data_IF_721111635247
#
_entry.id   IF_721111635247
#
_cell.length_a   1.000
_cell.length_b   1.000
_cell.length_c   1.000
_cell.angle_alpha   90.00
_cell.angle_beta   90.00
_cell.angle_gamma   90.00
#
_symmetry.space_group_name_H-M   'P 1'
#
loop_
_entity.id
_entity.type
_entity.pdbx_description
1 polymer ?
#
# COMPACT_ATOMS: atom_id res chain seq x y z
N UNK A 1 3.07 -13.56 44.29
CA UNK A 1 3.04 -12.09 44.51
C UNK A 1 4.07 -11.66 42.67
N UNK A 2 4.28 -10.64 42.40
CA UNK A 2 5.12 -10.68 41.28
C UNK A 2 4.77 -10.89 40.03
N UNK A 3 3.15 -10.09 39.41
CA UNK A 3 3.22 -10.07 38.29
C UNK A 3 3.18 -7.90 38.35
N UNK A 4 3.60 -7.58 37.15
CA UNK A 4 4.01 -6.00 37.14
C UNK A 4 5.65 -5.53 37.09
N UNK A 5 5.85 -6.18 36.18
CA UNK A 5 7.08 -5.54 35.45
C UNK A 5 7.19 -5.40 33.57
N UNK A 6 6.02 -5.70 32.92
CA UNK A 6 5.62 -6.03 31.81
C UNK A 6 5.48 -4.56 31.00
N UNK A 7 4.88 -4.06 31.63
CA UNK A 7 4.22 -2.63 30.96
C UNK A 7 4.87 -1.11 31.26
N UNK A 8 6.03 -1.09 31.76
CA UNK A 8 6.50 -0.04 31.55
C UNK A 8 7.61 0.28 30.49
N UNK A 9 8.03 -0.51 30.53
CA UNK A 9 9.74 -0.47 29.19
C UNK A 9 8.89 -0.16 27.85
N UNK A 10 7.75 -0.57 27.73
CA UNK A 10 7.15 -0.23 26.41
C UNK A 10 6.86 1.40 26.70
N UNK A 11 6.07 1.77 27.24
CA UNK A 11 6.08 3.05 27.25
C UNK A 11 7.47 4.54 27.32
N UNK A 12 8.14 3.90 28.15
CA UNK A 12 10.04 4.80 28.08
C UNK A 12 10.12 4.68 26.35
N UNK A 13 10.20 3.78 26.20
CA UNK A 13 11.08 3.44 24.37
C UNK A 13 10.64 4.02 23.94
N UNK A 14 8.89 4.58 23.83
CA UNK A 14 8.33 5.53 22.60
C UNK A 14 8.35 6.95 23.19
N UNK A 15 8.57 7.34 24.33
CA UNK A 15 9.14 8.65 24.93
C UNK A 15 10.36 9.22 24.17
N UNK A 16 11.63 8.43 24.32
CA UNK A 16 12.89 8.83 24.19
C UNK A 16 13.01 8.88 22.57
N UNK A 17 12.83 7.99 21.86
CA UNK A 17 12.52 8.35 20.36
C UNK A 17 12.18 9.85 19.67
N UNK A 18 11.10 10.32 20.68
CA UNK A 18 10.86 11.15 19.90
C UNK A 18 11.57 12.86 20.38
N UNK A 19 12.33 13.02 21.33
CA UNK A 19 13.12 14.34 20.89
C UNK A 19 14.60 14.35 21.36
N UNK A 20 15.23 13.79 19.99
CA UNK A 20 16.75 13.42 19.70
C UNK A 20 17.32 13.30 18.59
N UNK A 21 16.43 13.93 17.27
CA UNK A 21 16.40 14.07 15.81
C UNK A 21 16.03 14.34 14.90
N UNK A 22 16.16 16.18 15.21
CA UNK A 22 14.69 16.62 14.19
C UNK A 22 15.63 18.17 14.06
N UNK A 23 16.90 17.97 13.01
CA UNK A 23 17.18 19.44 12.64
C UNK A 23 17.39 19.09 11.20
N UNK A 24 17.50 19.53 9.70
CA UNK A 24 17.91 19.27 8.72
C UNK A 24 16.90 18.44 7.62
N UNK A 25 16.59 19.01 6.69
CA UNK A 25 16.41 18.37 5.17
C UNK A 25 15.26 17.53 4.44
N UNK A 26 13.66 18.82 4.58
CA UNK A 26 12.36 18.49 4.26
C UNK A 26 12.72 18.82 2.56
N UNK A 27 13.84 18.49 1.60
CA UNK A 27 12.94 18.67 0.23
C UNK A 27 12.09 17.61 -0.22
N UNK A 28 11.02 18.84 -0.19
CA UNK A 28 9.47 18.05 -0.60
C UNK A 28 9.64 17.42 -2.22
N UNK A 29 9.68 16.61 -2.56
CA UNK A 29 9.86 15.81 -3.44
C UNK A 29 8.68 15.80 -4.79
N UNK A 30 8.43 16.98 -4.90
CA UNK A 30 7.45 17.27 -6.08
C UNK A 30 8.75 17.29 -7.01
N UNK A 31 7.92 16.62 -8.36
CA UNK A 31 8.71 16.04 -9.37
C UNK A 31 8.77 17.40 -10.16
N UNK A 32 9.35 17.91 -10.45
CA UNK A 32 9.54 19.26 -11.61
C UNK A 32 8.78 18.71 -12.65
N UNK A 33 7.71 19.51 -13.42
CA UNK A 33 6.90 19.03 -14.44
C UNK A 33 7.48 18.20 -15.77
N UNK A 34 9.11 18.12 -15.88
CA UNK A 34 9.61 17.46 -16.60
C UNK A 34 10.12 15.89 -16.30
N UNK A 35 9.78 15.55 -14.55
CA UNK A 35 9.90 13.99 -14.13
C UNK A 35 9.13 12.95 -15.23
N UNK A 36 7.64 13.23 -15.13
CA UNK A 36 6.65 12.72 -15.81
C UNK A 36 6.89 13.22 -17.55
N UNK A 37 7.89 14.19 -17.68
CA UNK A 37 7.51 14.32 -19.07
C UNK A 37 7.18 13.07 -20.16
N UNK A 38 6.64 13.68 -20.87
CA UNK A 38 6.54 13.13 -22.65
C UNK A 38 7.79 12.08 -22.59
N UNK A 39 7.47 10.77 -23.17
CA UNK A 39 8.06 10.28 -23.58
C UNK A 39 9.23 10.61 -25.06
N UNK A 40 9.87 11.61 -24.56
CA UNK A 40 11.13 11.88 -25.67
C UNK A 40 12.32 11.07 -25.29
N UNK A 41 12.07 9.46 -25.52
CA UNK A 41 13.20 8.84 -25.14
C UNK A 41 13.56 8.16 -23.66
N UNK A 42 13.29 7.04 -23.57
CA UNK A 42 13.83 6.27 -22.53
C UNK A 42 14.87 6.30 -22.27
N UNK A 43 15.73 6.24 -21.11
CA UNK A 43 16.81 6.44 -20.59
C UNK A 43 17.57 5.19 -21.30
N UNK A 44 19.38 5.36 -21.47
CA UNK A 44 19.65 4.24 -21.56
C UNK A 44 19.59 3.14 -21.05
N UNK A 45 19.33 3.10 -19.23
CA UNK A 45 19.12 2.80 -18.02
C UNK A 45 17.43 1.94 -18.10
N UNK A 46 16.88 2.60 -18.73
CA UNK A 46 15.67 2.41 -18.93
C UNK A 46 15.33 1.03 -20.20
N UNK A 47 15.71 1.84 -21.58
CA UNK A 47 15.70 0.82 -22.19
C UNK A 47 16.60 -0.65 -22.56
N UNK A 48 17.83 -0.49 -21.34
CA UNK A 48 18.24 -1.39 -21.20
C UNK A 48 17.17 -2.10 -20.17
N UNK A 49 16.78 -2.02 -19.19
CA UNK A 49 15.86 -2.62 -18.49
C UNK A 49 14.66 -3.23 -19.21
N UNK A 50 14.17 -2.86 -20.22
CA UNK A 50 12.99 -2.83 -21.47
C UNK A 50 13.87 -4.11 -21.89
N UNK A 51 14.97 -4.12 -22.68
CA UNK A 51 16.06 -5.03 -23.06
C UNK A 51 16.14 -6.34 -22.32
N UNK A 52 16.34 -6.17 -20.95
CA UNK A 52 16.85 -7.58 -20.05
C UNK A 52 14.99 -7.87 -19.78
N UNK A 53 14.21 -7.34 -19.76
CA UNK A 53 12.97 -8.15 -19.32
C UNK A 53 12.43 -8.73 -20.99
N UNK A 54 12.45 -8.13 -22.06
CA UNK A 54 12.51 -8.58 -23.74
C UNK A 54 13.31 -9.87 -23.35
N UNK A 55 14.29 -10.21 -23.34
CA UNK A 55 15.93 -11.13 -23.62
C UNK A 55 15.20 -12.38 -22.48
N UNK A 56 15.18 -11.78 -20.86
CA UNK A 56 14.41 -12.95 -20.01
C UNK A 56 12.93 -13.16 -20.90
N UNK A 57 12.62 -12.79 -21.76
CA UNK A 57 11.20 -13.42 -22.44
C UNK A 57 11.30 -14.31 -23.49
N UNK A 58 12.49 -13.90 -24.29
CA UNK A 58 13.42 -14.76 -25.41
C UNK A 58 13.76 -15.74 -24.72
N UNK A 59 14.61 -15.27 -23.73
CA UNK A 59 15.49 -16.65 -23.19
C UNK A 59 14.61 -18.01 -22.63
N UNK A 60 12.78 -17.68 -21.73
CA UNK A 60 12.24 -18.28 -21.45
C UNK A 60 11.55 -18.92 -22.78
N UNK A 61 11.04 -17.79 -23.65
CA UNK A 61 10.59 -19.13 -25.18
C UNK A 61 11.28 -19.83 -25.73
N UNK A 62 12.55 -19.56 -25.70
CA UNK A 62 13.84 -20.45 -26.61
C UNK A 62 13.92 -21.62 -25.77
N UNK A 63 13.89 -21.44 -24.18
CA UNK A 63 13.95 -22.81 -23.09
C UNK A 63 13.09 -23.40 -23.27
N UNK A 64 11.23 -23.48 -23.57
CA UNK A 64 10.22 -23.64 -24.11
C UNK A 64 10.30 -24.43 -25.39
N UNK A 65 10.39 -23.62 -25.97
CA UNK A 65 10.94 -24.11 -27.22
C UNK A 65 12.27 -25.43 -27.55
N UNK A 66 13.05 -25.04 -27.06
CA UNK A 66 13.79 -26.19 -26.98
C UNK A 66 13.71 -27.95 -26.14
N UNK A 67 12.43 -27.59 -25.11
CA UNK A 67 11.45 -28.60 -24.61
C UNK A 67 10.53 -29.29 -25.25
N UNK A 68 10.27 -28.93 -26.67
CA UNK A 68 9.21 -29.05 -28.08
C UNK A 68 9.53 -30.50 -28.74
N UNK A 69 11.33 -31.33 -28.27
CA UNK A 69 11.52 -32.23 -28.46
C UNK A 69 10.98 -33.42 -27.58
N UNK A 70 10.30 -33.49 -26.79
CA UNK A 70 10.12 -35.05 -26.32
C UNK A 70 8.82 -34.82 -24.97
N UNK A 71 8.30 -33.80 -24.28
CA UNK A 71 6.86 -33.61 -23.37
C UNK A 71 6.20 -33.13 -23.89
N UNK A 72 4.64 -32.71 -23.56
CA UNK A 72 3.60 -32.07 -23.89
C UNK A 72 3.72 -31.34 -22.41
N UNK A 73 3.69 -29.98 -22.68
CA UNK A 73 3.20 -28.55 -21.71
C UNK A 73 1.82 -28.92 -21.75
N UNK A 74 1.08 -29.21 -20.19
CA UNK A 74 -0.11 -29.16 -20.17
C UNK A 74 -0.89 -27.55 -19.90
N UNK A 75 -1.31 -27.13 -21.25
CA UNK A 75 -1.75 -25.44 -20.52
C UNK A 75 -3.28 -26.27 -20.06
N UNK A 76 -3.62 -25.16 -19.11
CA UNK A 76 -5.49 -25.12 -18.65
C UNK A 76 -5.49 -23.44 -18.33
N UNK A 77 -6.58 -23.09 -18.65
CA UNK A 77 -7.41 -21.66 -17.86
C UNK A 77 -7.94 -22.07 -16.53
N UNK A 78 -7.53 -20.89 -15.39
CA UNK A 78 -7.95 -21.13 -13.89
C UNK A 78 -7.96 -20.05 -13.19
N UNK A 79 -8.87 -19.36 -13.16
CA UNK A 79 -9.83 -18.18 -12.94
C UNK A 79 -10.43 -18.54 -11.43
N UNK A 80 -10.01 -17.74 -10.69
CA UNK A 80 -9.77 -18.19 -8.60
C UNK A 80 -10.73 -17.01 -8.39
N UNK A 81 -11.61 -16.89 -7.36
CA UNK A 81 -12.21 -15.70 -7.02
C UNK A 81 -11.34 -14.93 -6.29
N UNK A 82 -10.21 -15.69 -5.61
CA UNK A 82 -8.90 -15.21 -5.02
C UNK A 82 -8.08 -13.88 -5.79
N UNK A 83 -7.95 -13.99 -7.32
CA UNK A 83 -7.38 -13.46 -7.63
C UNK A 83 -8.20 -12.71 -8.74
N UNK A 84 -9.68 -12.66 -8.87
CA UNK A 84 -10.47 -12.02 -9.46
C UNK A 84 -10.71 -10.80 -8.63
N UNK A 85 -11.32 -10.85 -7.16
CA UNK A 85 -11.51 -10.01 -6.68
C UNK A 85 -10.75 -8.97 -6.66
N UNK A 86 -9.09 -9.12 -5.78
CA UNK A 86 -8.46 -7.89 -5.96
C UNK A 86 -7.95 -7.40 -7.13
N UNK A 87 -7.59 -7.97 -8.22
CA UNK A 87 -7.70 -7.68 -9.63
C UNK A 87 -8.97 -6.50 -9.90
N UNK A 88 -10.09 -7.16 -9.60
CA UNK A 88 -11.26 -5.88 -9.84
C UNK A 88 -11.39 -4.89 -8.83
N UNK A 89 -10.92 -5.21 -7.26
CA UNK A 89 -10.52 -3.63 -6.71
C UNK A 89 -9.50 -2.85 -7.14
N UNK A 90 -8.20 -3.31 -7.09
CA UNK A 90 -7.30 -2.35 -7.73
C UNK A 90 -7.64 -1.81 -9.50
N UNK A 91 -8.56 -2.32 -10.79
CA UNK A 91 -8.82 -1.62 -11.38
C UNK A 91 -10.18 -0.88 -11.50
N UNK A 92 -10.74 -0.99 -9.97
CA UNK A 92 -11.90 0.29 -9.89
C UNK A 92 -10.63 1.41 -9.63
N UNK A 93 -9.72 1.03 -8.55
CA UNK A 93 -9.06 1.83 -7.77
C UNK A 93 -8.04 3.10 -8.92
N UNK A 94 -7.44 1.98 -9.79
CA UNK A 94 -7.07 2.81 -10.75
C UNK A 94 -7.36 3.78 -11.62
N UNK A 95 -8.96 3.41 -12.49
CA UNK A 95 -9.65 3.55 -13.10
C UNK A 95 -10.29 5.20 -12.12
N UNK A 96 -10.83 5.01 -10.88
CA UNK A 96 -11.02 6.38 -9.81
C UNK A 96 -9.99 7.43 -10.10
N UNK A 97 -8.74 7.07 -9.59
CA UNK A 97 -7.79 7.55 -9.49
C UNK A 97 -7.34 8.51 -11.31
N UNK A 98 -7.27 7.38 -12.16
CA UNK A 98 -7.05 8.28 -13.76
C UNK A 98 -8.32 8.81 -14.28
N UNK A 99 -9.33 9.47 -13.54
CA UNK A 99 -10.17 10.08 -13.51
C UNK A 99 -9.50 11.90 -13.05
N UNK A 100 -8.82 11.65 -11.91
CA UNK A 100 -8.22 13.05 -11.52
C UNK A 100 -6.70 12.89 -11.51
N UNK A 101 -6.05 12.24 -12.29
CA UNK A 101 -5.03 12.25 -12.05
C UNK A 101 -4.24 11.55 -13.51
N UNK A 102 -3.82 12.79 -14.21
CA UNK A 102 -3.15 12.67 -15.66
C UNK A 102 -2.07 12.03 -15.90
N UNK A 103 -1.00 12.09 -15.00
CA UNK A 103 0.01 11.03 -15.50
C UNK A 103 -0.38 9.51 -15.14
N UNK A 104 -0.76 9.31 -14.45
CA UNK A 104 -1.38 7.86 -14.62
C UNK A 104 -2.01 7.21 -15.98
N UNK A 105 -2.49 7.97 -16.95
CA UNK A 105 -3.17 7.49 -18.19
C UNK A 105 -1.68 7.43 -18.93
N UNK A 106 -0.75 8.17 -18.96
CA UNK A 106 0.65 8.15 -19.37
C UNK A 106 1.31 6.80 -19.01
N UNK A 107 0.95 6.03 -17.88
CA UNK A 107 1.48 5.17 -17.30
C UNK A 107 0.71 3.86 -17.27
N UNK A 108 0.08 3.97 -18.14
CA UNK A 108 -0.81 2.39 -18.37
C UNK A 108 -0.32 1.60 -19.40
N UNK A 109 0.95 1.91 -20.44
CA UNK A 109 2.08 1.49 -21.36
C UNK A 109 2.77 0.72 -20.41
N UNK A 110 3.16 0.79 -19.48
CA UNK A 110 4.38 1.15 -18.38
C UNK A 110 3.36 -0.49 -17.62
N UNK A 111 2.32 -0.46 -17.04
CA UNK A 111 1.65 -1.71 -16.57
C UNK A 111 1.46 -2.62 -17.53
N UNK A 112 0.82 -2.45 -18.69
CA UNK A 112 0.93 -3.46 -20.19
C UNK A 112 2.19 -4.18 -20.00
N UNK A 113 3.49 -3.58 -20.38
CA UNK A 113 5.15 -4.21 -20.47
C UNK A 113 5.33 -5.15 -19.09
N UNK A 114 4.38 -4.56 -17.62
CA UNK A 114 5.02 -4.99 -16.56
C UNK A 114 3.90 -6.68 -16.66
N UNK A 115 2.87 -5.95 -16.96
CA UNK A 115 1.99 -7.85 -17.38
C UNK A 115 2.46 -8.81 -17.94
N UNK A 116 2.86 -8.21 -19.11
CA UNK A 116 3.79 -9.41 -20.49
C UNK A 116 4.94 -10.27 -19.83
N UNK A 117 5.68 -9.37 -18.88
CA UNK A 117 6.89 -9.98 -18.33
C UNK A 117 6.26 -10.98 -16.95
N UNK A 118 5.36 -10.48 -15.95
CA UNK A 118 5.50 -10.89 -15.17
C UNK A 118 3.95 -12.67 -15.65
N UNK A 119 3.56 -12.51 -16.74
CA UNK A 119 2.50 -13.69 -17.25
C UNK A 119 3.86 -14.50 -17.67
N UNK A 120 4.73 -13.87 -18.30
CA UNK A 120 6.08 -14.60 -19.41
C UNK A 120 6.69 -15.76 -18.17
N UNK A 121 7.12 -14.84 -16.98
CA UNK A 121 7.49 -15.87 -15.59
C UNK A 121 6.42 -16.24 -14.77
N UNK A 122 5.44 -16.36 -14.78
CA UNK A 122 4.31 -17.05 -14.12
C UNK A 122 4.36 -18.86 -15.13
N UNK A 123 4.39 -18.65 -16.39
CA UNK A 123 4.57 -19.42 -17.34
C UNK A 123 5.98 -20.38 -17.07
N UNK A 124 7.34 -19.22 -17.34
CA UNK A 124 8.61 -19.92 -17.04
C UNK A 124 8.33 -20.69 -15.58
N UNK A 125 7.91 -20.18 -14.54
CA UNK A 125 7.76 -21.11 -12.90
C UNK A 125 7.12 -22.23 -13.10
N UNK A 126 5.57 -21.88 -13.71
CA UNK A 126 5.18 -23.10 -14.04
C UNK A 126 5.38 -24.61 -14.84
N UNK A 127 6.09 -24.08 -15.88
CA UNK A 127 6.75 -25.01 -17.02
C UNK A 127 7.46 -25.93 -16.22
N UNK A 128 8.65 -24.86 -15.28
CA UNK A 128 10.36 -25.68 -14.67
C UNK A 128 9.62 -26.30 -13.62
N UNK A 129 8.40 -26.22 -12.71
CA UNK A 129 8.02 -27.07 -11.96
C UNK A 129 7.01 -27.58 -11.67
N UNK A 130 5.71 -27.62 -12.65
CA UNK A 130 4.88 -28.39 -12.95
C UNK A 130 4.70 -28.98 -14.16
N UNK A 131 5.72 -28.98 -15.37
CA UNK A 131 5.35 -28.97 -16.59
C UNK A 131 4.33 -28.46 -17.17
N UNK A 132 2.98 -27.52 -16.23
CA UNK A 132 2.20 -27.15 -16.86
C UNK A 132 1.99 -25.56 -16.99
N UNK A 133 0.85 -25.09 -17.64
CA UNK A 133 0.98 -23.73 -17.54
C UNK A 133 -0.70 -23.60 -16.96
N UNK A 134 -0.77 -23.10 -16.00
CA UNK A 134 -2.25 -22.73 -15.73
C UNK A 134 -2.47 -21.06 -15.49
N UNK A 135 -2.78 -21.03 -17.00
CA UNK A 135 -3.51 -19.76 -17.32
C UNK A 135 -4.81 -19.04 -16.40
N UNK A 136 -4.21 -17.54 -15.63
CA UNK A 136 -4.99 -16.86 -14.82
C UNK A 136 -4.64 -15.80 -14.31
N UNK A 137 -5.58 -15.03 -13.35
CA UNK A 137 -5.23 -13.52 -12.86
C UNK A 137 -4.29 -13.51 -12.17
N UNK A 138 -3.31 -14.75 -11.82
CA UNK A 138 -2.56 -14.49 -11.12
C UNK A 138 -1.45 -13.55 -10.77
N UNK A 139 -0.78 -12.99 -12.18
CA UNK A 139 0.37 -12.10 -12.29
C UNK A 139 -0.56 -10.63 -12.18
N UNK A 140 -2.24 -10.38 -12.23
CA UNK A 140 -2.78 -9.18 -12.34
C UNK A 140 -2.67 -8.19 -11.19
N UNK A 141 -3.21 -8.95 -10.04
CA UNK A 141 -2.56 -8.28 -8.45
C UNK A 141 -1.40 -8.24 -7.90
N UNK A 142 -0.44 -9.37 -8.72
CA UNK A 142 0.54 -8.50 -8.18
C UNK A 142 1.15 -6.94 -9.10
N UNK A 143 1.44 -7.38 -10.55
CA UNK A 143 1.76 -5.95 -11.28
C UNK A 143 0.91 -4.72 -10.64
N UNK A 144 -0.21 -4.92 -10.41
CA UNK A 144 -1.18 -3.60 -9.82
C UNK A 144 -1.18 -3.80 -8.41
N UNK A 145 -0.68 -4.04 -7.80
CA UNK A 145 -0.36 -3.89 -5.96
C UNK A 145 0.67 -2.96 -6.05
N UNK A 146 1.99 -3.15 -6.87
CA UNK A 146 3.09 -2.78 -6.80
C UNK A 146 2.65 -1.24 -7.48
N UNK A 147 2.11 -1.22 -8.62
CA UNK A 147 2.00 0.07 -9.13
C UNK A 147 1.44 1.15 -8.57
N UNK A 148 0.46 0.43 -6.96
CA UNK A 148 -0.63 1.25 -6.64
C UNK A 148 0.02 1.80 -5.22
N UNK A 149 1.51 1.35 -4.74
CA UNK A 149 2.50 1.72 -3.84
C UNK A 149 3.79 2.51 -3.93
N UNK A 150 4.36 2.09 -5.45
CA UNK A 150 5.78 2.87 -5.46
C UNK A 150 5.53 3.14 -7.33
N UNK A 151 6.09 4.10 -8.26
CA UNK A 151 6.89 3.55 -9.14
C UNK A 151 8.13 4.00 -9.45
N UNK A 152 8.38 3.50 -10.36
CA UNK A 152 10.22 3.18 -10.91
C UNK A 152 9.93 3.96 -12.25
N UNK A 153 10.43 5.35 -11.88
CA UNK A 153 10.78 5.97 -13.17
C UNK A 153 12.17 5.95 -13.78
N UNK A 154 12.66 6.46 -15.23
CA UNK A 154 13.89 6.59 -15.66
C UNK A 154 14.72 5.80 -15.39
N UNK A 155 15.96 6.10 -14.84
CA UNK A 155 16.99 4.36 -14.36
C UNK A 155 16.66 3.20 -13.52
N UNK A 156 15.09 3.53 -12.63
CA UNK A 156 14.61 2.85 -12.27
C UNK A 156 14.02 1.85 -12.62
N UNK A 157 13.15 2.15 -13.63
CA UNK A 157 12.34 1.09 -14.42
C UNK A 157 12.56 -0.04 -14.22
N UNK A 158 13.65 -0.66 -14.49
CA UNK A 158 13.88 -2.07 -14.32
C UNK A 158 13.68 -2.79 -12.86
N UNK A 159 12.92 -2.08 -11.70
CA UNK A 159 12.90 -2.30 -10.44
C UNK A 159 11.49 -2.98 -10.56
N UNK A 160 10.66 -2.65 -11.80
CA UNK A 160 9.40 -3.46 -11.61
C UNK A 160 9.31 -4.79 -11.79
N UNK A 161 10.10 -5.10 -12.50
CA UNK A 161 10.79 -6.56 -13.42
C UNK A 161 10.95 -7.42 -11.98
N UNK A 162 11.51 -6.74 -11.00
CA UNK A 162 12.65 -7.29 -9.71
C UNK A 162 11.33 -7.44 -8.97
N UNK A 163 10.71 -6.64 -8.36
CA UNK A 163 9.57 -6.83 -7.53
C UNK A 163 8.82 -7.63 -8.26
N UNK A 164 7.92 -8.06 -9.57
CA UNK A 164 7.02 -8.87 -9.89
C UNK A 164 7.86 -10.68 -10.05
N UNK A 165 9.19 -10.04 -10.07
CA UNK A 165 9.87 -11.29 -10.15
C UNK A 165 10.13 -12.36 -8.58
N UNK A 166 10.50 -11.34 -7.80
CA UNK A 166 10.25 -11.20 -6.17
C UNK A 166 8.77 -11.90 -5.55
N UNK A 167 8.18 -11.60 -6.24
CA UNK A 167 6.80 -11.50 -5.77
C UNK A 167 6.28 -12.85 -6.27
N UNK A 168 6.28 -13.30 -7.93
CA UNK A 168 5.82 -14.77 -8.15
C UNK A 168 6.84 -15.59 -7.81
N UNK A 169 8.37 -15.53 -7.54
CA UNK A 169 9.00 -16.43 -7.13
C UNK A 169 8.68 -16.94 -5.65
N UNK A 170 8.62 -15.74 -4.35
CA UNK A 170 8.09 -15.65 -3.57
C UNK A 170 6.95 -16.61 -3.17
N UNK A 171 5.40 -16.31 -3.80
CA UNK A 171 4.64 -17.08 -4.32
C UNK A 171 4.39 -19.00 -4.31
N UNK A 172 5.17 -18.86 -5.01
CA UNK A 172 5.78 -20.34 -5.62
C UNK A 172 6.77 -21.30 -4.31
N UNK A 173 7.60 -20.83 -4.46
CA UNK A 173 8.69 -21.57 -3.33
C UNK A 173 8.43 -21.20 -2.11
N UNK A 174 7.69 -20.23 -1.19
CA UNK A 174 7.94 -19.82 -0.07
C UNK A 174 6.29 -19.95 0.69
N UNK A 175 6.07 -21.25 0.67
CA UNK A 175 5.08 -21.87 0.68
C UNK A 175 4.87 -22.85 1.95
N UNK A 176 4.03 -22.87 3.26
CA UNK A 176 3.23 -23.80 3.95
C UNK A 176 2.24 -24.56 3.46
N UNK A 177 1.50 -25.52 4.23
CA UNK A 177 0.78 -26.13 3.84
C UNK A 177 -0.84 -25.74 3.24
N UNK A 178 -1.19 -24.58 4.14
CA UNK A 178 -1.99 -23.92 3.92
C UNK A 178 -2.09 -22.45 3.19
N UNK A 179 -0.74 -22.58 2.25
CA UNK A 179 -0.57 -21.46 1.29
C UNK A 179 0.66 -20.42 1.24
N UNK A 180 0.68 -19.97 0.56
CA UNK A 180 2.26 -18.98 0.71
C UNK A 180 2.21 -18.33 1.79
N UNK A 181 3.32 -18.06 2.16
CA UNK A 181 3.64 -17.74 3.68
C UNK A 181 3.68 -15.90 3.86
N UNK A 182 3.87 -15.27 2.97
CA UNK A 182 4.19 -14.16 2.59
C UNK A 182 2.73 -13.41 1.68
N UNK A 183 2.29 -12.41 1.96
CA UNK A 183 1.71 -11.19 0.34
C UNK A 183 2.86 -11.40 -0.71
N UNK A 184 2.60 -11.59 -1.83
CA UNK A 184 3.52 -12.02 -3.07
C UNK A 184 4.24 -10.30 -2.83
N UNK A 185 2.67 -9.45 -3.49
CA UNK A 185 3.94 -7.87 -3.87
C UNK A 185 4.02 -7.70 -2.62
N UNK A 186 3.91 -7.33 -1.10
CA UNK A 186 4.38 -6.94 -0.07
C UNK A 186 5.48 -7.24 0.07
N UNK A 187 6.09 -8.20 0.04
CA UNK A 187 7.31 -8.78 -0.05
C UNK A 187 8.07 -8.40 -0.82
N UNK A 188 7.76 -8.19 -2.24
CA UNK A 188 8.70 -7.92 -3.29
C UNK A 188 8.79 -6.38 -3.32
N UNK A 189 7.58 -5.51 -3.28
CA UNK A 189 7.47 -3.89 -2.59
C UNK A 189 8.82 -3.78 -1.17
N UNK A 190 8.57 -4.60 0.13
CA UNK A 190 9.45 -4.39 0.76
C UNK A 190 10.96 -4.34 0.74
N UNK A 191 11.51 -5.70 0.04
CA UNK A 191 12.81 -6.26 -0.49
C UNK A 191 13.09 -4.81 -1.27
N UNK A 192 12.23 -4.56 -2.49
CA UNK A 192 12.76 -3.57 -3.84
C UNK A 192 12.71 -2.32 -2.82
N UNK A 193 11.78 -1.95 -1.76
CA UNK A 193 12.25 -0.51 -0.89
C UNK A 193 13.10 0.11 -0.42
N UNK A 194 13.61 -1.54 0.25
CA UNK A 194 14.69 -1.53 1.09
C UNK A 194 16.45 -0.76 -0.15
N UNK A 195 15.85 -1.58 -1.07
CA UNK A 195 16.98 -1.31 -2.15
C UNK A 195 16.75 0.48 -2.55
N UNK A 196 15.88 0.89 -2.57
CA UNK A 196 15.18 2.56 -2.73
C UNK A 196 15.89 3.20 -2.01
N UNK A 197 15.98 2.75 -0.42
CA UNK A 197 16.19 4.16 0.76
C UNK A 197 17.50 4.82 0.57
N UNK A 198 18.99 4.01 -0.34
CA UNK A 198 20.28 4.21 -0.52
C UNK A 198 20.29 5.23 -2.08
N UNK A 199 19.03 4.79 -2.77
CA UNK A 199 19.18 5.32 -4.08
C UNK A 199 18.43 6.88 -4.23
N UNK A 200 19.51 8.07 -5.34
CA UNK A 200 18.48 8.92 -5.43
C UNK A 200 16.76 8.98 -6.19
N UNK A 201 16.13 9.76 -5.17
CA UNK A 201 14.83 10.06 -5.81
C UNK A 201 14.95 11.74 -6.06
N UNK A 202 13.86 11.58 -7.50
CA UNK A 202 12.38 10.64 -8.16
C UNK A 202 13.27 9.85 -8.78
N UNK A 203 14.89 9.83 -9.21
CA UNK A 203 15.10 8.97 -10.54
C UNK A 203 15.18 7.78 -10.65
N UNK A 204 15.39 6.96 -9.39
CA UNK A 204 15.35 5.58 -9.28
C UNK A 204 13.73 5.06 -8.62
N UNK A 205 13.29 5.75 -7.59
CA UNK A 205 11.76 5.11 -6.61
C UNK A 205 11.20 6.29 -6.39
N UNK A 206 10.18 6.96 -6.95
CA UNK A 206 9.05 7.79 -7.02
C UNK A 206 7.79 7.44 -5.70
N UNK A 207 7.87 8.05 -4.69
CA UNK A 207 6.48 7.77 -3.86
C UNK A 207 5.83 8.46 -4.63
N UNK A 208 4.56 7.89 -5.05
CA UNK A 208 2.90 8.07 -5.14
C UNK A 208 1.73 7.96 -4.23
N UNK A 209 2.62 7.74 -3.12
CA UNK A 209 1.96 8.27 -1.85
C UNK A 209 0.70 9.19 -1.72
N UNK A 210 1.42 10.38 -2.23
CA UNK A 210 0.75 11.86 -1.92
C UNK A 210 -0.23 11.90 -3.63
N UNK A 211 0.38 11.31 -4.76
CA UNK A 211 -0.40 11.27 -5.78
C UNK A 211 -1.63 10.37 -5.48
N UNK A 212 -1.48 9.31 -5.06
CA UNK A 212 -2.78 8.58 -4.43
C UNK A 212 -4.01 9.55 -3.85
N UNK A 213 -3.70 10.19 -3.30
CA UNK A 213 -4.31 11.39 -2.18
C UNK A 213 -4.68 12.73 -2.89
N UNK A 214 -4.11 12.95 -4.34
CA UNK A 214 -5.19 13.78 -4.60
C UNK A 214 -6.24 13.58 -5.73
N UNK A 215 -6.88 12.31 -5.35
CA UNK A 215 -8.18 12.45 -5.89
C UNK A 215 -8.81 12.77 -5.12
N UNK A 216 -10.30 13.31 -5.22
CA UNK A 216 -11.34 13.64 -4.30
C UNK A 216 -11.55 12.53 -3.59
N UNK A 217 -11.84 11.98 -1.80
CA UNK A 217 -12.30 11.77 -1.45
C UNK A 217 -11.71 9.86 -1.32
N UNK A 218 -10.56 9.71 -2.00
CA UNK A 218 -9.66 8.59 -2.45
C UNK A 218 -9.86 7.50 -1.17
N UNK A 219 -9.79 7.97 0.22
CA UNK A 219 -9.95 7.20 1.53
C UNK A 219 -11.94 6.55 1.25
N UNK A 220 -12.30 7.35 1.30
CA UNK A 220 -14.08 6.93 1.57
C UNK A 220 -14.24 6.35 -0.20
N UNK A 221 -13.35 5.98 -0.87
CA UNK A 221 -13.65 5.46 -2.11
C UNK A 221 -12.83 4.00 -1.70
N UNK A 222 -11.88 3.86 -0.92
CA UNK A 222 -11.25 2.51 -0.43
C UNK A 222 -11.91 1.70 0.38
N UNK A 223 -12.87 2.68 1.26
CA UNK A 223 -14.07 2.22 1.41
C UNK A 223 -14.93 1.61 1.33
N UNK A 224 -15.54 2.08 0.39
CA UNK A 224 -16.51 0.94 -0.49
C UNK A 224 -15.75 -0.28 -1.27
N UNK A 225 -14.75 0.24 -1.82
CA UNK A 225 -14.09 -1.09 -2.80
C UNK A 225 -13.85 -2.11 -1.38
N UNK A 226 -13.16 -1.86 0.13
CA UNK A 226 -12.63 -2.82 0.76
C UNK A 226 -14.11 -3.63 1.71
N UNK A 227 -15.14 -2.72 1.59
CA UNK A 227 -16.74 -3.32 2.29
C UNK A 227 -16.93 -4.79 1.41
N UNK A 228 -16.58 -5.01 0.39
CA UNK A 228 -16.80 -5.64 -0.40
C UNK A 228 -16.63 -7.39 0.18
N UNK A 229 -14.92 -6.92 0.49
CA UNK A 229 -13.96 -8.20 1.48
C UNK A 229 -14.29 -8.30 2.54
N UNK A 230 -14.42 -6.96 3.53
CA UNK A 230 -14.29 -7.15 4.76
C UNK A 230 -16.02 -7.94 5.45
N UNK A 231 -16.55 -7.48 4.82
CA UNK A 231 -18.47 -7.95 4.90
C UNK A 231 -18.43 -9.79 4.47
N UNK A 232 -17.80 -10.34 3.37
CA UNK A 232 -17.45 -11.67 3.19
C UNK A 232 -16.67 -12.62 4.65
N UNK A 233 -15.46 -11.68 3.85
CA UNK A 233 -14.36 -12.64 5.04
C UNK A 233 -14.08 -11.82 6.38
N UNK A 234 -13.64 -12.20 7.84
CA UNK A 234 -13.64 -11.45 8.96
C UNK A 234 -12.45 -11.18 9.14
N UNK A 235 -12.03 -10.05 8.13
CA UNK A 235 -10.05 -9.30 7.91
C UNK A 235 -9.84 -8.23 8.53
N UNK A 236 -11.67 -7.59 8.88
CA UNK A 236 -11.84 -6.16 9.42
C UNK A 236 -10.88 -6.11 10.81
N UNK A 237 -10.71 -7.16 11.36
CA UNK A 237 -10.13 -6.86 12.89
C UNK A 237 -8.61 -6.74 12.61
N UNK A 238 -8.29 -6.93 11.55
CA UNK A 238 -6.86 -6.48 11.07
C UNK A 238 -6.64 -4.84 11.09
N UNK A 239 -7.17 -4.35 10.36
CA UNK A 239 -7.55 -3.02 9.63
C UNK A 239 -7.66 -1.87 11.73
N UNK A 240 -8.92 -2.80 12.34
CA UNK A 240 -9.31 -2.17 13.52
C UNK A 240 -7.95 -2.37 14.31
N UNK A 241 -7.43 -3.53 14.17
CA UNK A 241 -5.86 -3.75 15.55
C UNK A 241 -5.13 -2.34 14.78
N UNK A 242 -4.28 -2.21 13.42
CA UNK A 242 -3.57 -1.39 13.11
C UNK A 242 -3.56 -0.15 13.18
N UNK A 243 -5.32 0.01 13.13
CA UNK A 243 -5.35 1.57 13.20
C UNK A 243 -5.62 2.13 15.06
N UNK A 244 -5.91 1.64 15.71
CA UNK A 244 -6.04 1.65 17.19
C UNK A 244 -4.54 1.38 17.11
N UNK A 245 -3.72 0.64 16.97
CA UNK A 245 -2.12 1.11 17.24
C UNK A 245 -1.15 2.43 16.81
N UNK A 246 -1.87 2.98 15.52
CA UNK A 246 -1.64 3.97 14.72
C UNK A 246 -1.87 4.91 15.55
N UNK A 247 -3.20 5.25 16.52
CA UNK A 247 -4.07 6.06 17.11
C UNK A 247 -3.14 5.99 17.99
N UNK A 248 -3.08 5.28 18.51
CA UNK A 248 -2.15 4.92 20.17
C UNK A 248 -0.51 5.38 20.21
N UNK A 249 0.19 5.38 18.92
CA UNK A 249 1.49 5.63 18.85
C UNK A 249 2.09 6.92 17.95
N UNK A 250 0.99 7.33 17.74
CA UNK A 250 1.31 8.56 16.87
C UNK A 250 -0.23 9.67 16.80
N UNK A 251 -0.99 9.39 16.42
CA UNK A 251 -2.28 10.72 16.73
C UNK A 251 -2.17 11.25 18.33
N UNK A 252 -2.15 10.42 19.38
CA UNK A 252 -2.53 10.38 20.95
C UNK A 252 -1.23 11.39 21.38
N UNK A 253 -0.05 11.11 20.78
CA UNK A 253 1.22 11.63 20.86
C UNK A 253 1.41 13.43 20.42
N UNK A 254 0.50 13.21 19.22
CA UNK A 254 0.67 14.57 18.92
C UNK A 254 -0.26 15.57 19.12
N UNK A 255 -1.71 14.94 19.32
CA UNK A 255 -2.53 15.56 20.59
C UNK A 255 -2.28 16.03 21.82
N UNK A 256 -1.35 15.15 22.72
CA UNK A 256 -0.65 16.05 23.80
C UNK A 256 -0.20 16.78 23.30
N UNK A 257 0.94 16.79 22.51
CA UNK A 257 1.87 18.16 22.36
C UNK A 257 1.36 19.19 22.20
N UNK A 258 0.04 19.12 21.35
CA UNK A 258 -0.45 20.14 20.97
C UNK A 258 -1.34 20.67 22.11
N UNK A 259 -1.77 19.83 22.92
CA UNK A 259 -2.90 20.49 24.06
C UNK A 259 -1.68 20.99 24.86
N UNK A 260 -0.68 20.54 25.47
CA UNK A 260 0.28 21.14 26.30
C UNK A 260 0.92 21.92 26.04
N UNK A 261 1.20 22.64 24.72
CA UNK A 261 1.90 23.65 24.15
C UNK A 261 3.52 23.25 24.50
N UNK A 262 3.84 22.03 23.76
CA UNK A 262 5.30 21.72 23.80
C UNK A 262 5.76 22.09 22.77
N UNK A 263 6.52 23.24 22.56
CA UNK A 263 7.53 23.81 21.68
C UNK A 263 8.25 22.85 21.26
N UNK A 264 8.23 22.86 19.92
CA UNK A 264 9.21 21.68 18.87
C UNK A 264 8.02 20.56 18.50
N UNK A 265 7.22 20.66 18.65
CA UNK A 265 6.57 19.39 17.81
C UNK A 265 5.38 19.20 17.26
N UNK A 266 4.96 21.53 16.71
CA UNK A 266 3.92 21.77 15.83
C UNK A 266 4.38 21.39 14.37
N UNK A 267 5.79 21.32 14.39
CA UNK A 267 5.95 20.87 12.64
C UNK A 267 5.69 19.80 12.25
N UNK A 268 4.82 18.50 12.94
CA UNK A 268 4.91 17.36 12.63
C UNK A 268 3.74 17.25 12.01
N UNK A 269 2.94 18.25 11.48
CA UNK A 269 0.96 17.75 10.75
C UNK A 269 1.20 17.23 9.62
N UNK A 270 2.23 17.21 8.81
CA UNK A 270 2.04 16.83 7.21
C UNK A 270 1.99 15.53 7.15
N UNK A 271 3.10 14.88 7.29
CA UNK A 271 3.55 13.16 6.79
C UNK A 271 3.45 12.44 7.63
N UNK A 272 2.48 12.44 8.48
CA UNK A 272 2.09 11.00 10.00
C UNK A 272 1.83 9.78 9.26
N UNK A 273 1.82 8.72 9.48
CA UNK A 273 1.34 7.14 9.16
C UNK A 273 -0.01 7.57 9.84
N UNK A 274 -1.12 8.46 9.50
CA UNK A 274 -2.93 8.09 10.12
C UNK A 274 -3.74 7.24 9.37
N UNK A 275 -4.16 6.45 9.44
CA UNK A 275 -4.53 4.90 8.86
C UNK A 275 -5.78 5.49 8.26
N UNK A 276 -6.51 6.67 8.12
CA UNK A 276 -7.63 7.58 6.90
C UNK A 276 -6.77 8.10 5.50
N UNK A 277 -5.39 8.11 5.74
CA UNK A 277 -4.82 8.78 4.90
C UNK A 277 -4.78 7.34 3.94
N UNK A 278 -4.89 8.20 2.40
CA UNK A 278 -5.59 6.70 1.33
C UNK A 278 -4.79 5.90 0.92
N UNK A 279 -3.05 5.91 1.10
CA UNK A 279 -2.01 5.23 1.10
C UNK A 279 -1.61 4.14 2.05
N UNK A 280 -1.95 4.50 3.38
CA UNK A 280 -1.98 3.74 4.54
C UNK A 280 -3.60 2.80 4.69
N UNK A 281 -4.30 3.57 4.23
CA UNK A 281 -5.69 2.83 4.50
C UNK A 281 -5.80 1.99 3.69
N UNK A 282 -4.80 2.09 2.30
CA UNK A 282 -4.87 1.00 0.94
C UNK A 282 -4.22 -0.44 1.79
N UNK A 283 -2.87 0.03 2.33
CA UNK A 283 -2.40 -1.29 3.28
C UNK A 283 -3.37 -2.22 4.38
N UNK A 284 -3.78 -0.87 5.50
CA UNK A 284 -4.49 -1.87 5.99
C UNK A 284 -6.12 -2.23 5.61
N UNK A 285 -6.16 -1.83 4.62
CA UNK A 285 -7.84 -2.85 4.19
C UNK A 285 -7.60 -3.64 2.90
N UNK A 286 -6.45 -3.64 1.90
CA UNK A 286 -6.51 -4.24 0.57
C UNK A 286 -5.18 -4.60 0.79
N UNK A 287 -4.24 -4.77 1.08
CA UNK A 287 -2.72 -5.29 1.23
C UNK A 287 -2.66 -6.41 2.07
N UNK A 288 -2.30 -5.96 3.38
CA UNK A 288 -1.96 -6.80 4.75
C UNK A 288 -3.41 -7.70 4.83
N UNK A 289 -4.22 -7.75 4.39
CA UNK A 289 -5.30 -8.08 5.07
C UNK A 289 -5.74 -9.49 3.84
N UNK A 290 -4.70 -10.09 3.19
CA UNK A 290 -5.07 -11.42 2.13
C UNK A 290 -5.46 -12.24 3.28
N UNK A 291 -6.27 -12.81 2.59
CA UNK A 291 -6.82 -14.12 3.74
C UNK A 291 -5.81 -15.10 4.05
N UNK A 292 -5.17 -15.18 3.09
CA UNK A 292 -3.69 -16.69 2.99
C UNK A 292 -2.58 -16.03 4.04
N UNK A 293 -2.43 -14.97 4.39
CA UNK A 293 -1.28 -14.68 5.27
C UNK A 293 -1.47 -13.59 5.90
N UNK A 294 -2.62 -13.99 7.19
CA UNK A 294 -2.96 -13.20 8.46
C UNK A 294 -3.37 -14.61 8.78
N UNK A 295 -3.49 -14.32 10.58
CA UNK A 295 -3.79 -15.10 11.25
C UNK A 295 -5.33 -15.84 11.44
N UNK A 296 -5.33 -17.21 11.76
CA UNK A 296 -7.10 -17.62 11.28
C UNK A 296 -7.64 -17.84 12.51
N UNK A 297 -7.34 -17.14 13.58
CA UNK A 297 -8.35 -16.85 14.59
C UNK A 297 -7.95 -15.47 14.99
N UNK A 298 -9.86 -15.13 15.36
CA UNK A 298 -10.02 -13.20 15.55
C UNK A 298 -9.50 -13.17 16.34
N UNK A 299 -8.82 -13.14 17.87
CA UNK A 299 -7.42 -12.86 18.29
C UNK A 299 -6.44 -12.37 17.48
N UNK A 300 -6.07 -13.56 17.46
CA UNK A 300 -4.69 -13.39 16.03
C UNK A 300 -4.42 -12.10 15.13
N UNK A 301 -6.09 -11.84 14.57
CA UNK A 301 -5.57 -11.08 13.56
C UNK A 301 -5.97 -9.63 13.87
N UNK A 302 -6.73 -9.36 15.52
CA UNK A 302 -6.52 -8.18 15.89
C UNK A 302 -4.87 -7.89 16.20
N UNK A 303 -4.18 -8.81 17.31
CA UNK A 303 -2.95 -8.84 17.68
C UNK A 303 -2.05 -8.56 15.83
N UNK A 304 -2.19 -9.33 14.93
CA UNK A 304 -1.75 -8.83 13.77
C UNK A 304 -1.51 -7.77 13.03
N UNK A 305 -2.62 -7.29 13.50
CA UNK A 305 -3.11 -5.66 13.39
C UNK A 305 -2.41 -4.47 13.98
N UNK A 306 -2.03 -4.85 15.56
CA UNK A 306 -1.88 -4.08 16.29
C UNK A 306 -0.08 -4.59 16.00
N UNK A 307 0.40 -5.30 15.86
CA UNK A 307 2.09 -5.19 15.94
C UNK A 307 1.87 -4.54 14.28
N UNK A 308 1.36 -4.67 13.20
CA UNK A 308 1.33 -4.20 11.84
C UNK A 308 1.80 -2.10 11.71
N UNK A 309 0.69 -2.09 12.82
CA UNK A 309 0.49 -0.77 13.31
C UNK A 309 1.62 0.24 14.11
N UNK A 310 1.63 -0.88 14.82
CA UNK A 310 3.15 -0.56 15.62
C UNK A 310 4.14 -0.05 14.69
N UNK A 311 4.63 -1.55 13.73
CA UNK A 311 5.66 -1.73 12.92
C UNK A 311 5.50 -0.50 11.83
N UNK A 312 4.32 -0.31 11.53
CA UNK A 312 4.57 1.31 10.31
C UNK A 312 4.81 2.19 11.14
N UNK A 313 4.51 2.69 12.32
CA UNK A 313 5.15 4.12 13.10
C UNK A 313 6.19 3.98 13.32
N UNK A 314 6.95 2.67 13.60
CA UNK A 314 8.69 2.56 14.13
C UNK A 314 9.48 2.63 12.96
N UNK A 315 9.26 2.33 11.79
CA UNK A 315 9.75 2.42 10.33
C UNK A 315 9.39 3.95 10.15
N UNK A 316 8.12 3.95 10.08
CA UNK A 316 8.08 5.55 9.56
C UNK A 316 8.92 7.02 10.61
N UNK A 317 8.95 6.62 11.95
CA UNK A 317 9.90 7.13 12.84
C UNK A 317 11.47 6.85 12.52
N UNK A 318 12.15 5.64 12.23
CA UNK A 318 12.98 5.36 12.08
C UNK A 318 14.16 5.81 10.48
N UNK A 319 12.78 5.63 9.65
CA UNK A 319 13.40 6.37 7.99
C UNK A 319 13.47 7.97 8.36
N UNK A 320 12.70 8.05 8.90
CA UNK A 320 12.77 10.20 9.09
C UNK A 320 13.83 10.61 10.14
N UNK A 321 14.08 9.72 10.95
CA UNK A 321 15.64 10.04 11.99
C UNK A 321 16.34 9.73 11.17
N UNK A 322 16.70 9.07 10.70
CA UNK A 322 17.70 8.57 9.48
C UNK A 322 18.36 10.15 8.29
N UNK A 323 16.77 10.80 7.99
CA UNK A 323 16.67 11.92 7.01
C UNK A 323 16.23 10.93 5.72
N UNK A 324 15.81 10.01 5.47
CA UNK A 324 14.83 9.80 4.28
C UNK A 324 13.64 9.40 4.23
N UNK A 325 12.58 9.64 3.18
CA UNK A 325 11.91 9.76 3.53
C UNK A 325 10.81 8.38 3.58
N UNK A 326 9.55 8.56 4.51
CA UNK A 326 9.30 7.38 5.16
C UNK A 326 8.19 6.32 4.30
N UNK A 327 7.91 6.52 2.86
CA UNK A 327 7.61 6.46 2.12
C UNK A 327 7.10 4.70 2.04
N UNK A 328 8.07 4.33 1.85
CA UNK A 328 8.11 2.40 2.30
C UNK A 328 8.01 1.98 3.60
N UNK A 329 7.69 2.75 4.99
CA UNK A 329 7.34 2.78 6.15
C UNK A 329 5.61 1.62 5.63
N UNK A 330 4.99 2.46 5.34
CA UNK A 330 3.73 1.37 5.42
C UNK A 330 3.72 0.32 4.91
N UNK A 331 4.77 -0.09 3.82
CA UNK A 331 4.88 -1.40 3.42
C UNK A 331 6.18 -2.78 4.24
N UNK A 332 7.09 -1.88 4.37
CA UNK A 332 7.89 -2.62 5.50
C UNK A 332 7.50 -3.50 6.49
N UNK A 333 6.93 -3.27 6.93
CA UNK A 333 6.62 -4.26 8.42
C UNK A 333 5.23 -5.17 7.91
N UNK A 334 4.62 -5.24 6.64
CA UNK A 334 4.13 -6.50 6.17
C UNK A 334 4.78 -7.94 6.11
N UNK A 335 5.80 -7.91 5.26
CA UNK A 335 6.20 -8.88 5.19
C UNK A 335 6.46 -9.49 6.81
N UNK A 336 7.11 -8.82 7.43
CA UNK A 336 7.38 -9.20 9.13
C UNK A 336 6.15 -9.40 10.04
N UNK A 337 5.09 -8.76 9.71
CA UNK A 337 3.79 -9.02 10.31
C UNK A 337 3.50 -10.46 9.80
N UNK A 338 3.58 -10.76 8.15
CA UNK A 338 3.15 -12.30 7.63
C UNK A 338 4.05 -13.46 8.40
N UNK A 339 5.54 -13.41 8.37
CA UNK A 339 6.22 -13.82 9.15
C UNK A 339 5.93 -14.28 10.52
N UNK A 340 5.24 -13.24 11.48
CA UNK A 340 4.80 -13.56 12.75
C UNK A 340 3.80 -14.16 12.88
N UNK A 341 2.63 -14.85 11.70
CA UNK A 341 1.69 -15.34 12.12
C UNK A 341 1.31 -16.30 12.89
N UNK A 342 2.28 -17.95 13.01
CA UNK A 342 2.26 -18.45 13.78
C UNK A 342 2.19 -18.07 14.97
N UNK A 343 3.16 -17.19 15.66
CA UNK A 343 3.25 -16.38 17.00
C UNK A 343 1.97 -15.97 17.43
N UNK A 344 1.32 -15.40 16.07
CA UNK A 344 0.31 -14.45 16.70
C UNK A 344 -0.69 -15.85 16.86
N UNK A 345 -1.06 -16.70 16.20
CA UNK A 345 -1.99 -17.56 16.30
C UNK A 345 -1.94 -18.45 17.68
N UNK A 346 -0.42 -18.87 17.74
CA UNK A 346 -0.29 -19.02 19.36
C UNK A 346 -0.55 -18.33 20.13
N UNK A 347 -0.50 -16.72 19.99
CA UNK A 347 -1.16 -16.03 21.72
C UNK A 347 -2.20 -15.28 21.29
N UNK A 348 -3.15 -15.83 20.39
CA UNK A 348 -4.13 -15.68 20.36
C UNK A 348 -4.96 -16.72 21.69
N UNK A 349 -4.35 -18.18 21.23
CA UNK A 349 -5.09 -19.08 21.85
C UNK A 349 -5.27 -18.89 23.51
N UNK A 350 -4.16 -17.71 23.88
CA UNK A 350 -4.41 -17.42 25.71
C UNK A 350 -5.21 -16.02 25.57
N UNK A 351 -5.03 -15.65 25.08
CA UNK A 351 -6.12 -14.36 25.20
C UNK A 351 -7.43 -14.87 24.26
N UNK A 352 -8.17 -16.15 23.96
CA UNK A 352 -9.13 -16.06 23.18
C UNK A 352 -10.26 -16.26 24.08
N UNK A 353 -10.06 -17.24 25.34
CA UNK A 353 -11.34 -17.16 26.53
C UNK A 353 -12.02 -15.76 26.76
N UNK A 354 -10.92 -14.60 26.93
CA UNK A 354 -11.74 -13.64 26.97
C UNK A 354 -12.15 -12.88 26.37
N UNK A 355 -11.90 -12.66 25.15
CA UNK A 355 -11.86 -12.01 24.27
C UNK A 355 -12.84 -12.24 23.22
N UNK A 356 -12.86 -13.85 22.90
CA UNK A 356 -13.73 -14.52 21.81
C UNK A 356 -15.54 -14.36 21.94
N UNK A 357 -16.30 -13.59 22.80
CA UNK A 357 -17.74 -13.45 22.58
C UNK A 357 -17.33 -11.56 21.43
N UNK A 358 -16.82 -11.15 22.03
CA UNK A 358 -16.36 -9.89 21.07
C UNK A 358 -15.83 -9.86 19.84
N UNK A 359 -15.31 -10.60 19.69
CA UNK A 359 -14.41 -10.99 18.20
C UNK A 359 -14.86 -12.01 17.93
N UNK A 360 -15.97 -12.72 17.88
CA UNK A 360 -16.68 -13.47 17.13
C UNK A 360 -16.98 -13.12 15.80
N UNK A 361 -16.67 -13.57 14.83
CA UNK A 361 -16.97 -13.54 13.53
C UNK A 361 -18.52 -13.38 12.96
N UNK A 362 -19.56 -13.87 14.13
CA UNK A 362 -20.41 -13.53 14.16
C UNK A 362 -20.84 -12.40 13.97
N UNK A 363 -20.32 -11.09 15.15
CA UNK A 363 -19.80 -10.11 15.00
C UNK A 363 -19.53 -9.21 13.85
N UNK A 364 -18.80 -9.71 12.72
CA UNK A 364 -18.19 -9.45 11.63
C UNK A 364 -18.73 -8.18 11.08
N UNK A 365 -20.21 -8.14 10.92
CA UNK A 365 -20.97 -6.90 10.29
C UNK A 365 -20.53 -5.82 11.75
N UNK A 366 -20.49 -5.40 12.88
CA UNK A 366 -20.26 -4.67 13.58
C UNK A 366 -19.27 -4.54 13.89
N UNK A 367 -17.81 -5.55 13.42
CA UNK A 367 -16.52 -5.12 13.76
C UNK A 367 -16.86 -4.36 12.10
N UNK A 368 -17.08 -4.76 11.08
CA UNK A 368 -16.91 -3.53 10.20
C UNK A 368 -17.75 -2.34 10.37
N UNK A 369 -18.85 -2.38 11.38
CA UNK A 369 -19.47 -0.94 11.75
C UNK A 369 -18.60 -0.10 12.12
N UNK A 370 -17.98 -0.62 12.95
CA UNK A 370 -17.34 0.17 14.00
C UNK A 370 -16.00 0.73 12.78
N UNK A 371 -15.38 -0.19 11.98
CA UNK A 371 -14.16 0.12 11.32
C UNK A 371 -14.87 1.30 10.26
N UNK A 372 -15.43 1.31 9.94
CA UNK A 372 -16.45 2.29 8.50
C UNK A 372 -16.70 3.71 9.83
N UNK A 373 -17.02 3.37 10.74
CA UNK A 373 -17.77 4.35 11.55
C UNK A 373 -16.48 5.82 12.24
N UNK A 374 -15.56 4.43 12.70
CA UNK A 374 -14.02 5.33 13.07
C UNK A 374 -13.29 6.22 12.18
N UNK A 375 -13.52 5.72 11.25
CA UNK A 375 -12.95 5.84 9.82
C UNK A 375 -13.36 7.46 9.15
N UNK A 376 -14.73 7.02 9.13
CA UNK A 376 -15.47 8.27 8.60
C UNK A 376 -15.87 9.20 9.39
N UNK A 377 -15.57 8.71 10.70
CA UNK A 377 -15.61 9.91 12.11
C UNK A 377 -14.39 10.96 12.21
N UNK A 378 -12.99 10.33 11.76
CA UNK A 378 -11.78 10.75 11.21
C UNK A 378 -11.77 11.62 10.33
N UNK A 379 -12.42 11.13 9.45
CA UNK A 379 -12.05 12.26 7.64
C UNK A 379 -13.03 13.61 8.04
N UNK A 380 -14.15 13.01 8.48
CA UNK A 380 -15.34 14.23 9.35
C UNK A 380 -15.09 15.10 10.37
N UNK A 381 -14.09 14.91 10.85
CA UNK A 381 -13.76 15.77 11.95
C UNK A 381 -12.80 17.16 11.57
N UNK A 382 -13.73 18.18 12.30
CA UNK A 382 -13.48 20.00 11.75
C UNK A 382 -11.40 19.92 11.31
N UNK A 383 -11.67 20.45 9.78
CA UNK A 383 -10.02 20.40 9.55
C UNK A 383 -9.51 18.93 9.36
N UNK A 384 -9.53 17.99 9.83
CA UNK A 384 -8.34 16.67 8.95
C UNK A 384 -8.77 16.22 7.40
N UNK A 385 -9.65 16.32 6.68
CA UNK A 385 -9.64 16.26 5.63
C UNK A 385 -9.10 17.55 4.66
N UNK A 386 -9.73 18.74 5.32
CA UNK A 386 -8.49 19.43 4.66
C UNK A 386 -7.21 19.61 5.03
N UNK A 387 -6.72 19.34 5.39
CA UNK A 387 -5.35 18.41 6.47
C UNK A 387 -4.57 18.29 5.00
N UNK A 388 -5.52 17.01 4.80
CA UNK A 388 -5.26 15.84 3.39
C UNK A 388 -4.92 16.63 1.76
N UNK A 389 -5.33 17.89 2.01
CA UNK A 389 -5.39 18.12 0.91
C UNK A 389 -4.25 19.04 0.45
N UNK A 390 -3.11 18.47 -0.50
CA UNK A 390 -1.50 18.28 -0.86
C UNK A 390 -1.33 19.63 -2.00
N UNK A 391 -1.88 20.92 -1.49
CA UNK A 391 -2.12 22.22 -2.28
C UNK A 391 -0.40 22.31 -3.23
N UNK A 392 0.39 21.80 -3.15
CA UNK A 392 1.77 21.81 -3.49
C UNK A 392 1.77 21.09 -5.04
N UNK A 393 1.06 19.90 -4.76
CA UNK A 393 0.55 18.63 -5.69
C UNK A 393 -0.07 19.32 -6.82
N UNK A 394 -1.55 20.06 -6.46
CA UNK A 394 -2.51 20.63 -7.59
C UNK A 394 -2.29 21.55 -8.10
N UNK A 395 -1.32 22.10 -7.55
CA UNK A 395 -0.30 23.74 -8.00
C UNK A 395 0.50 22.94 -9.32
N UNK A 396 0.97 21.75 -9.38
CA UNK A 396 1.76 21.39 -10.32
C UNK A 396 0.64 20.88 -11.75
N UNK A 397 -0.35 21.36 -12.20
CA UNK A 397 -1.64 21.32 -12.87
C UNK A 397 -2.11 20.21 -13.36
N UNK A 398 -1.06 18.91 -12.56
CA UNK A 398 -1.17 17.46 -13.52
C UNK A 398 -2.86 16.74 -12.56
N UNK A 399 -3.76 17.57 -11.49
CA UNK A 399 -4.84 16.77 -11.15
C UNK A 399 -5.93 18.26 -12.16
N UNK A 400 -6.95 17.02 -12.78
CA UNK A 400 -7.70 17.71 -13.35
C UNK A 400 -9.13 18.03 -12.63
N UNK A 401 -10.07 19.39 -12.65
CA UNK A 401 -10.88 19.99 -12.30
C UNK A 401 -10.79 20.60 -10.95
N UNK A 402 -9.34 20.74 -11.12
CA UNK A 402 -8.77 21.79 -10.16
C UNK A 402 -9.06 23.06 -10.53
N UNK A 403 -9.42 23.87 -9.73
CA UNK A 403 -9.50 25.50 -9.64
C UNK A 403 -8.47 25.94 -8.89
N UNK A 404 -7.87 26.80 -9.69
CA UNK A 404 -6.75 27.62 -8.99
C UNK A 404 -6.83 29.36 -9.20
N UNK A 405 -6.98 29.62 -8.19
CA UNK A 405 -6.74 31.29 -8.34
C UNK A 405 -5.58 32.02 -8.09
N UNK A 406 -4.83 33.00 -8.41
CA UNK A 406 -3.67 33.47 -8.37
C UNK A 406 -2.75 32.57 -8.40
N UNK A 407 -3.06 31.51 -8.75
CA UNK A 407 -1.33 30.36 -9.21
C UNK A 407 -1.69 29.46 -7.34
N UNK A 408 -3.25 29.37 -7.14
CA UNK A 408 -2.83 28.55 -5.29
C UNK A 408 -4.35 27.95 -5.88
N UNK A 409 -4.19 26.85 -5.28
CA UNK A 409 -5.23 25.45 -4.86
C UNK A 409 -5.62 25.96 -3.52
N UNK A 410 -6.88 26.21 -3.33
CA UNK A 410 -7.29 26.43 -1.92
C UNK A 410 -8.28 25.27 -1.84
N UNK A 411 -8.79 25.02 -0.38
CA UNK A 411 -10.33 24.42 -0.08
C UNK A 411 -11.92 25.21 -0.79
N UNK A 412 -11.31 26.59 -0.39
CA UNK A 412 -12.55 27.34 -0.62
C UNK A 412 -12.63 27.48 -2.42
N UNK A 413 -12.21 27.16 -3.12
CA UNK A 413 -11.90 27.31 -4.61
C UNK A 413 -12.09 25.29 -4.53
N UNK A 414 -11.73 24.58 -4.04
CA UNK A 414 -11.96 23.56 -4.25
C UNK A 414 -12.94 22.23 -3.09
N UNK A 415 -13.90 22.98 -3.00
CA UNK A 415 -14.29 22.26 -1.64
C UNK A 415 -14.62 20.19 -1.98
N UNK A 416 -15.01 19.95 -3.11
CA UNK A 416 -15.09 18.75 -3.19
C UNK A 416 -13.94 17.67 -3.00
N UNK A 417 -12.84 18.43 -2.77
CA UNK A 417 -11.49 17.70 -2.48
C UNK A 417 -11.12 17.67 -0.45
N UNK A 418 -11.82 18.70 -0.10
CA UNK A 418 -11.49 19.33 1.21
C UNK A 418 -12.90 18.54 2.16
N UNK A 419 -13.97 18.46 1.99
CA UNK A 419 -15.10 18.32 2.34
C UNK A 419 -15.36 16.75 2.17
N UNK A 420 -16.66 16.24 2.97
CA UNK A 420 -16.88 14.68 2.97
C UNK A 420 -17.86 14.37 1.80
N UNK A 421 -17.33 13.20 1.23
CA UNK A 421 -17.77 12.69 -0.28
C UNK A 421 -19.21 12.89 -0.24
N UNK A 422 -19.47 13.65 -1.55
CA UNK A 422 -21.12 13.63 -1.85
C UNK A 422 -21.05 13.56 -3.07
N UNK A 423 -21.82 12.75 -3.80
CA UNK A 423 -21.84 12.09 -5.49
C UNK A 423 -22.95 13.37 -6.37
N UNK A 424 -23.33 14.38 -5.47
CA UNK A 424 -23.96 15.46 -5.69
C UNK A 424 -23.13 16.53 -5.95
N UNK A 425 -21.87 16.60 -5.67
CA UNK A 425 -21.02 17.51 -5.74
C UNK A 425 -19.64 16.74 -6.88
N UNK A 426 -19.72 15.45 -7.02
CA UNK A 426 -19.04 14.51 -7.59
C UNK A 426 -19.39 15.01 -8.76
N UNK A 427 -20.93 14.60 -9.31
CA UNK A 427 -21.53 15.15 -10.41
C UNK A 427 -21.63 15.93 -11.04
N UNK A 428 -21.55 17.34 -9.95
CA UNK A 428 -21.53 19.00 -10.73
C UNK A 428 -19.99 19.00 -11.25
N UNK A 429 -19.01 18.44 -10.55
CA UNK A 429 -17.53 18.76 -10.73
C UNK A 429 -17.33 17.95 -12.31
N UNK A 430 -18.21 17.41 -12.57
CA UNK A 430 -17.62 16.38 -13.64
C UNK A 430 -18.88 17.08 -15.33
N UNK A 431 -19.89 17.41 -14.47
CA UNK A 431 -20.88 18.48 -15.32
C UNK A 431 -20.62 19.87 -15.67
N UNK A 432 -20.43 20.39 -15.01
CA UNK A 432 -19.75 21.89 -15.31
C UNK A 432 -18.10 22.12 -14.56
N UNK A 433 -16.91 21.41 -15.46
CA UNK A 433 -15.86 21.22 -15.23
C UNK A 433 -14.76 22.44 -15.23
#
# INVERSE_FOLDING_TARGET
MRSRLFTSTLLCATLVVVSGAYGQGLTTGAAPPGVIARTSGLSPLAQFGVAWGAALVALVVAFLWRRRGGESITTSVRLRPNHIIPATFQVLIFSYWALYWEPLTDHVWALGVQLIFAYTLDLAIGVWTERAWRIGLAPVPVVLSTNLFVWFTGAGFWLFFLVAAIALLSKAALKRESGHIFNPSALGLSLVGLLCIPLPAPEFCYDIAHELNVTPSMTEFLILVALLAQLRVPIVLVSLGAAASLWASVEVPIFLSRYFSVHGLETFATYVPIWYWAPVFLVLALLATDPKTIPKTPAGRLLFGLILGTGIALASAALTAAGHNDFMAKVLPVPLANFLVPWCDRMAERLDARLRPALDPLWNWAHVALWVSLTALSLLAPGNKANLFEVKLHEMGLTRQIVQSEGRATCESNPAFCEGFSFLKEIRLWLDP
#
